data_IF_777725740994
#
_entry.id   IF_777725740994
#
_cell.length_a   1.000
_cell.length_b   1.000
_cell.length_c   1.000
_cell.angle_alpha   90.00
_cell.angle_beta   90.00
_cell.angle_gamma   90.00
#
_symmetry.space_group_name_H-M   'P 1'
#
loop_
_entity.id
_entity.type
_entity.pdbx_description
1 polymer ?
#
# COMPACT_ATOMS: atom_id res chain seq x y z
N UNK A 1 9.56 -6.04 -17.95
CA UNK A 1 8.18 -6.46 -17.82
C UNK A 1 7.73 -7.36 -18.01
N UNK A 2 8.13 -8.06 -18.74
CA UNK A 2 7.44 -9.33 -19.19
C UNK A 2 8.11 -10.56 -18.91
N UNK A 3 9.49 -10.34 -18.06
CA UNK A 3 10.13 -11.32 -17.36
C UNK A 3 9.76 -11.03 -15.88
N UNK A 4 9.13 -9.87 -15.60
CA UNK A 4 8.73 -9.68 -13.82
C UNK A 4 7.36 -10.23 -13.80
N UNK A 5 6.37 -10.22 -14.93
CA UNK A 5 5.19 -10.71 -14.87
C UNK A 5 5.13 -12.21 -15.02
N UNK A 6 5.59 -12.84 -15.88
CA UNK A 6 6.26 -14.24 -16.24
C UNK A 6 7.01 -14.66 -14.35
N UNK A 7 7.79 -13.80 -13.71
CA UNK A 7 8.55 -14.37 -12.24
C UNK A 7 6.83 -14.54 -11.35
N UNK A 8 6.01 -13.13 -11.77
CA UNK A 8 5.11 -13.27 -10.47
C UNK A 8 3.71 -14.62 -10.69
N UNK A 9 3.53 -14.47 -12.17
CA UNK A 9 2.34 -15.68 -12.49
C UNK A 9 3.06 -17.04 -12.04
N UNK A 10 4.71 -17.88 -12.55
CA UNK A 10 4.97 -18.99 -11.96
C UNK A 10 5.14 -18.74 -10.72
N UNK A 11 5.23 -18.24 -9.55
CA UNK A 11 5.15 -17.93 -8.50
C UNK A 11 3.80 -18.03 -7.62
N UNK A 12 2.51 -17.30 -8.24
CA UNK A 12 0.90 -17.74 -8.03
C UNK A 12 0.60 -18.95 -8.44
N UNK A 13 1.17 -19.86 -9.30
CA UNK A 13 0.75 -20.79 -9.59
C UNK A 13 1.30 -22.15 -8.30
N UNK A 14 2.60 -21.92 -8.31
CA UNK A 14 3.20 -22.78 -6.69
C UNK A 14 2.40 -22.60 -5.74
N UNK A 15 1.84 -21.20 -5.17
CA UNK A 15 1.11 -21.15 -3.96
C UNK A 15 -0.06 -21.47 -4.39
N UNK A 16 -0.60 -22.11 -5.49
CA UNK A 16 -2.01 -22.39 -5.82
C UNK A 16 -1.85 -24.17 -5.52
N UNK A 17 -0.63 -24.24 -5.93
CA UNK A 17 -0.39 -25.92 -5.44
C UNK A 17 -0.56 -26.17 -3.69
N UNK A 18 0.48 -25.05 -3.56
CA UNK A 18 0.56 -25.09 -2.05
C UNK A 18 -0.98 -25.31 -1.48
N UNK A 19 -1.35 -23.74 -1.68
CA UNK A 19 -3.15 -23.90 -1.23
C UNK A 19 -3.66 -25.41 -1.12
N UNK A 20 -3.82 -26.19 -2.39
CA UNK A 20 -4.30 -27.46 -2.47
C UNK A 20 -4.13 -28.09 -1.54
N UNK A 21 -3.64 -28.25 -0.73
CA UNK A 21 -2.37 -29.15 0.07
C UNK A 21 -2.25 -28.90 1.38
N UNK A 22 -2.96 -28.00 1.74
CA UNK A 22 -3.18 -27.14 2.63
C UNK A 22 -3.92 -27.72 4.04
N UNK A 23 -3.44 -27.86 4.85
CA UNK A 23 -4.25 -28.82 6.06
C UNK A 23 -5.03 -28.01 7.24
N UNK A 24 -5.16 -26.76 6.84
CA UNK A 24 -5.55 -25.56 7.90
C UNK A 24 -6.39 -24.47 7.44
N UNK A 25 -7.68 -24.31 7.66
CA UNK A 25 -7.56 -22.55 7.42
C UNK A 25 -6.96 -21.39 7.43
N UNK A 26 -6.09 -21.75 8.30
CA UNK A 26 -5.22 -20.33 9.34
C UNK A 26 -4.02 -20.77 7.76
N UNK A 27 -3.30 -21.74 7.38
CA UNK A 27 -2.60 -22.01 5.80
C UNK A 27 -2.82 -21.45 5.06
N UNK A 28 -4.19 -21.93 4.85
CA UNK A 28 -5.12 -21.41 3.49
C UNK A 28 -5.40 -19.75 3.37
N UNK A 29 -5.34 -18.68 4.84
CA UNK A 29 -5.30 -17.48 5.09
C UNK A 29 -3.99 -16.71 4.52
N UNK A 30 -2.82 -17.38 4.99
CA UNK A 30 -1.67 -17.18 5.03
C UNK A 30 -0.87 -17.44 3.26
N UNK A 31 -1.66 -18.42 2.84
CA UNK A 31 -1.19 -18.34 1.46
C UNK A 31 -1.98 -17.91 0.76
N UNK A 32 -3.18 -17.09 0.82
CA UNK A 32 -3.99 -16.52 0.29
C UNK A 32 -3.34 -14.86 0.66
N UNK A 33 -2.78 -14.65 1.31
CA UNK A 33 -1.79 -13.66 1.43
C UNK A 33 -0.90 -13.17 0.71
N UNK A 34 0.21 -14.05 0.43
CA UNK A 34 1.22 -14.08 -0.06
C UNK A 34 0.77 -14.13 -1.85
N UNK A 35 -0.40 -15.16 -1.99
CA UNK A 35 -1.10 -14.76 -3.47
C UNK A 35 -1.28 -13.20 -3.79
N UNK A 36 -2.37 -12.74 -2.72
CA UNK A 36 -2.66 -11.41 -2.58
C UNK A 36 -1.34 -10.62 -3.24
N UNK A 37 -0.42 -10.35 -2.30
CA UNK A 37 0.97 -9.42 -2.27
C UNK A 37 1.95 -9.96 -4.26
N UNK A 38 1.29 -11.48 -4.97
CA UNK A 38 2.18 -11.14 -5.29
C UNK A 38 0.91 -10.49 -6.75
N UNK A 39 -0.11 -10.39 -6.24
CA UNK A 39 -1.29 -9.61 -7.48
C UNK A 39 -1.24 -8.36 -7.49
N UNK A 40 -1.19 -7.84 -6.62
CA UNK A 40 -1.46 -6.59 -6.09
C UNK A 40 -0.90 -5.46 -7.07
N UNK A 41 0.57 -5.97 -7.71
CA UNK A 41 1.27 -4.85 -8.01
C UNK A 41 0.49 -5.33 -9.68
N UNK A 42 -0.19 -6.03 -10.03
CA UNK A 42 -0.26 -6.16 -11.47
C UNK A 42 -1.80 -6.44 -12.32
N UNK A 43 -2.77 -6.97 -10.90
CA UNK A 43 -4.46 -7.66 -11.36
C UNK A 43 -5.37 -7.69 -10.12
N UNK A 44 -5.39 -6.43 -10.24
CA UNK A 44 -5.98 -5.78 -9.16
C UNK A 44 -7.68 -6.73 -8.84
N UNK A 45 -7.85 -7.88 -10.09
CA UNK A 45 -9.56 -8.37 -9.96
C UNK A 45 -9.11 -9.94 -9.20
N UNK A 46 -7.95 -9.92 -9.46
CA UNK A 46 -7.44 -11.38 -9.01
C UNK A 46 -7.45 -11.48 -7.73
N UNK A 47 -6.58 -10.18 -7.38
CA UNK A 47 -6.49 -9.97 -5.51
C UNK A 47 -7.58 -10.04 -4.91
N UNK A 48 -8.32 -9.30 -5.30
CA UNK A 48 -9.70 -9.08 -4.70
C UNK A 48 -10.56 -10.87 -4.40
N UNK A 49 -10.55 -11.29 -5.30
CA UNK A 49 -10.68 -12.74 -5.09
C UNK A 49 -10.56 -13.29 -4.03
N UNK A 50 -9.13 -13.17 -3.67
CA UNK A 50 -8.42 -13.41 -2.57
C UNK A 50 -8.63 -13.41 -1.23
N UNK A 51 -9.03 -11.90 -1.31
CA UNK A 51 -8.98 -11.13 -0.14
C UNK A 51 -10.50 -11.29 0.32
N UNK A 52 -11.60 -11.21 -0.82
CA UNK A 52 -12.62 -11.97 -0.18
C UNK A 52 -12.77 -13.35 0.38
N UNK A 53 -11.83 -14.15 0.02
CA UNK A 53 -11.64 -14.99 0.68
C UNK A 53 -10.97 -14.88 2.24
N UNK A 54 -9.97 -14.42 2.45
CA UNK A 54 -9.50 -14.23 3.33
C UNK A 54 -10.27 -13.46 4.37
N UNK A 55 -11.17 -12.61 4.20
CA UNK A 55 -12.23 -11.99 4.93
C UNK A 55 -13.51 -13.05 5.72
N UNK A 56 -14.00 -13.88 4.34
CA UNK A 56 -14.66 -15.59 4.90
C UNK A 56 -13.81 -16.46 6.34
N UNK A 57 -12.73 -16.36 5.55
CA UNK A 57 -11.79 -17.23 6.76
C UNK A 57 -11.38 -16.57 7.79
N UNK A 58 -11.11 -15.02 7.90
CA UNK A 58 -11.25 -14.46 9.26
C UNK A 58 -11.87 -14.69 10.15
N UNK A 59 -13.99 -14.37 9.62
CA UNK A 59 -14.82 -14.45 10.23
C UNK A 59 -14.59 -15.72 10.77
N UNK A 60 -14.84 -16.98 9.93
CA UNK A 60 -15.05 -18.33 10.32
C UNK A 60 -13.70 -19.07 11.56
N UNK A 61 -12.70 -18.08 11.44
CA UNK A 61 -12.14 -18.03 12.43
C UNK A 61 -11.92 -17.12 13.81
N UNK A 62 -12.85 -16.45 13.35
CA UNK A 62 -13.44 -15.53 14.85
C UNK A 62 -11.92 -14.33 14.89
N UNK A 63 -11.31 -14.60 13.98
CA UNK A 63 -9.95 -13.49 14.23
C UNK A 63 -10.11 -12.07 14.19
N UNK A 64 -9.76 -11.19 14.90
CA UNK A 64 -10.18 -9.85 14.22
C UNK A 64 -9.01 -9.19 13.82
N UNK A 65 -7.76 -9.68 13.72
CA UNK A 65 -6.72 -9.01 13.24
C UNK A 65 -6.63 -9.38 11.58
N UNK A 66 -7.11 -10.82 11.41
CA UNK A 66 -7.07 -11.03 10.47
C UNK A 66 -8.67 -10.91 9.19
N UNK A 67 -8.97 -10.03 10.30
CA UNK A 67 -10.32 -9.62 9.57
C UNK A 67 -9.94 -8.20 9.01
N UNK A 68 -9.50 -7.56 9.78
CA UNK A 68 -8.89 -6.15 9.91
C UNK A 68 -8.06 -5.62 8.53
N UNK A 69 -6.88 -6.63 8.55
CA UNK A 69 -5.85 -6.94 7.71
C UNK A 69 -6.19 -7.09 6.39
N UNK A 70 -7.48 -7.67 6.32
CA UNK A 70 -7.94 -7.96 5.14
C UNK A 70 -9.02 -7.34 4.60
N UNK A 71 -9.61 -6.32 5.32
CA UNK A 71 -10.53 -5.50 5.04
C UNK A 71 -9.69 -3.84 4.24
N UNK A 72 -8.48 -3.89 5.00
CA UNK A 72 -7.65 -2.71 4.91
C UNK A 72 -6.77 -3.06 3.77
N UNK A 73 -6.44 -4.40 2.60
CA UNK A 73 -6.07 -4.99 1.28
C UNK A 73 -7.38 -4.39 0.75
N UNK A 74 -8.69 -5.00 0.76
CA UNK A 74 -9.90 -4.89 -0.06
C UNK A 74 -9.99 -3.20 0.01
N UNK A 75 -9.72 -2.37 0.83
CA UNK A 75 -9.72 -1.05 0.40
C UNK A 75 -8.41 -0.41 -0.25
N UNK A 76 -7.83 -0.61 -0.42
CA UNK A 76 -6.40 -0.95 -0.87
C UNK A 76 -7.22 -0.93 -2.04
N UNK A 77 -7.35 -1.90 -3.02
CA UNK A 77 -7.82 -2.48 -3.92
C UNK A 77 -8.96 -1.60 -4.19
N UNK A 78 -10.06 -1.25 -3.53
CA UNK A 78 -10.95 -0.23 -4.04
C UNK A 78 -10.51 1.23 -4.25
N UNK A 79 -9.43 1.52 -3.83
CA UNK A 79 -8.79 2.91 -4.18
C UNK A 79 -8.32 2.61 -5.53
N UNK A 80 -7.69 1.59 -5.85
CA UNK A 80 -7.22 1.62 -7.07
C UNK A 80 -7.78 1.43 -8.45
N UNK A 81 -8.85 0.78 -7.92
CA UNK A 81 -10.21 0.54 -9.10
C UNK A 81 -10.45 1.78 -9.33
N UNK A 82 -10.79 2.74 -8.21
CA UNK A 82 -11.82 4.14 -8.63
C UNK A 82 -13.12 3.63 -7.33
N UNK A 83 -13.35 2.54 -7.02
CA UNK A 83 -14.56 1.73 -5.92
C UNK A 83 -14.54 2.99 -4.88
N UNK A 84 -14.28 4.37 -4.76
CA UNK A 84 -14.00 4.97 -3.87
C UNK A 84 -14.81 5.15 -2.60
N UNK A 85 -16.55 4.72 -2.78
CA UNK A 85 -17.61 4.72 -1.47
C UNK A 85 -17.58 3.53 -1.07
N UNK A 86 -17.14 2.58 -2.02
CA UNK A 86 -16.90 1.59 -1.31
C UNK A 86 -15.40 1.38 -0.26
N UNK A 87 -14.26 1.78 -0.66
CA UNK A 87 -13.40 1.48 0.37
C UNK A 87 -13.53 2.69 1.51
N UNK A 88 -14.00 3.99 1.11
CA UNK A 88 -14.26 4.82 2.30
C UNK A 88 -15.26 3.98 2.91
N UNK A 89 -16.39 2.90 3.19
CA UNK A 89 -17.38 2.52 3.64
C UNK A 89 -16.32 1.51 4.87
N UNK A 90 -15.48 0.98 3.85
CA UNK A 90 -14.60 -0.09 4.60
C UNK A 90 -14.05 0.68 6.04
N UNK A 91 -13.20 1.69 5.54
CA UNK A 91 -12.27 2.40 6.16
C UNK A 91 -13.31 2.78 8.04
N UNK A 92 -14.40 3.46 7.47
CA UNK A 92 -15.22 3.86 8.15
C UNK A 92 -15.62 2.51 9.47
N UNK A 93 -15.50 1.30 9.02
CA UNK A 93 -15.79 0.06 9.29
C UNK A 93 -14.84 -0.16 10.49
N UNK A 94 -13.52 -0.27 10.20
CA UNK A 94 -12.74 -0.28 11.15
C UNK A 94 -12.74 0.62 12.30
N UNK A 95 -12.41 -0.29 13.23
CA UNK A 95 -11.71 0.41 14.53
C UNK A 95 -10.97 0.43 14.97
N UNK A 96 -9.87 1.65 14.35
CA UNK A 96 -8.25 2.15 14.52
C UNK A 96 -8.01 1.54 15.75
N UNK A 97 -8.56 2.20 16.95
CA UNK A 97 -8.15 2.06 18.38
C UNK A 97 -7.90 0.38 18.44
N UNK A 98 -8.67 -0.60 18.00
CA UNK A 98 -8.05 -2.04 18.09
C UNK A 98 -6.84 -2.22 16.98
N UNK A 99 -6.47 -1.74 16.31
CA UNK A 99 -5.61 -2.25 14.94
C UNK A 99 -4.23 -2.35 15.25
N UNK A 100 -3.86 -3.59 15.50
CA UNK A 100 -2.24 -3.57 15.65
C UNK A 100 -0.88 -2.63 15.04
N UNK A 101 -0.33 -2.64 15.43
CA UNK A 101 0.65 -1.44 15.36
C UNK A 101 1.02 -1.19 13.67
N UNK A 102 1.31 -2.67 13.23
CA UNK A 102 1.99 -2.76 11.90
C UNK A 102 0.52 -2.40 10.95
N UNK A 103 -0.93 -3.08 10.97
CA UNK A 103 -2.08 -2.60 10.43
C UNK A 103 -2.89 -1.16 10.44
N UNK A 104 -1.80 -0.45 12.14
CA UNK A 104 -2.41 1.03 11.87
C UNK A 104 -1.45 1.89 11.08
N UNK A 105 -0.15 1.72 10.59
CA UNK A 105 0.56 2.05 9.19
C UNK A 105 0.21 1.91 8.07
N UNK A 106 -0.14 0.64 7.90
CA UNK A 106 -1.30 0.12 6.60
C UNK A 106 -2.45 0.93 6.41
N UNK A 107 -3.26 1.10 7.46
CA UNK A 107 -4.39 1.96 7.19
C UNK A 107 -4.37 3.72 7.22
N UNK A 108 -2.93 3.69 7.35
CA UNK A 108 -2.78 5.61 6.91
C UNK A 108 -1.79 5.86 5.39
N UNK A 109 -1.03 4.39 5.73
CA UNK A 109 -0.71 3.66 4.08
C UNK A 109 -1.75 4.10 2.68
N UNK A 110 -2.67 3.13 3.41
CA UNK A 110 -3.72 3.04 2.23
C UNK A 110 -4.86 4.27 1.96
N UNK A 111 -5.10 5.24 3.30
CA UNK A 111 -5.44 6.03 3.24
C UNK A 111 -4.85 7.34 2.74
N UNK A 112 -3.42 7.27 2.67
CA UNK A 112 -2.68 8.29 1.75
C UNK A 112 -2.84 7.98 0.29
N UNK A 113 -3.04 7.08 -0.32
CA UNK A 113 -3.20 6.11 -1.47
C UNK A 113 -4.52 6.50 -1.72
N UNK A 114 -5.57 6.25 -0.94
CA UNK A 114 -7.28 6.72 -0.85
C UNK A 114 -7.16 8.31 -1.92
N UNK A 115 -6.28 9.12 -0.98
CA UNK A 115 -6.69 10.72 -1.24
C UNK A 115 -5.89 11.10 -2.37
N UNK A 116 -4.70 10.48 -2.52
CA UNK A 116 -3.84 10.71 -3.61
C UNK A 116 -4.46 10.58 -4.79
N UNK A 117 -5.36 9.31 -5.27
CA UNK A 117 -6.29 8.86 -6.27
C UNK A 117 -7.64 9.50 -6.21
N UNK A 118 -8.56 9.93 -5.23
CA UNK A 118 -9.65 11.35 -5.25
C UNK A 118 -8.88 12.40 -5.91
N UNK A 119 -7.58 12.66 -5.62
CA UNK A 119 -7.63 14.34 -6.30
C UNK A 119 -7.12 13.83 -8.07
N UNK A 120 -6.70 12.88 -8.28
CA UNK A 120 -6.79 12.51 -9.77
C UNK A 120 -8.07 12.22 -10.60
N UNK A 121 -8.75 12.15 -9.88
CA UNK A 121 -10.68 11.87 -10.53
C UNK A 121 -11.49 13.68 -10.00
N UNK A 122 -10.78 14.29 -8.99
CA UNK A 122 -11.51 15.47 -9.04
C UNK A 122 -11.19 16.59 -9.97
N UNK A 123 -11.91 17.71 -10.48
CA UNK A 123 -11.39 19.21 -11.22
C UNK A 123 -11.65 20.02 -10.63
N UNK A 124 -12.30 19.92 -9.08
CA UNK A 124 -12.44 20.80 -7.65
C UNK A 124 -11.05 21.50 -7.25
N UNK A 125 -10.67 22.58 -7.15
CA UNK A 125 -9.47 22.66 -6.69
C UNK A 125 -9.70 22.70 -5.16
N UNK A 126 -10.54 23.46 -4.48
CA UNK A 126 -10.71 23.40 -2.79
C UNK A 126 -11.26 21.94 -2.28
N UNK A 127 -11.75 21.22 -3.01
CA UNK A 127 -11.90 19.52 -2.69
C UNK A 127 -10.46 18.83 -2.90
N UNK A 128 -9.22 19.52 -3.98
CA UNK A 128 -7.98 18.65 -3.90
C UNK A 128 -7.38 19.43 -2.60
N UNK A 129 -7.31 20.35 -2.80
CA UNK A 129 -6.74 20.82 -1.23
C UNK A 129 -7.15 20.31 0.20
N UNK A 130 -8.25 19.91 0.47
CA UNK A 130 -8.59 19.25 1.66
C UNK A 130 -7.85 18.26 1.44
N UNK A 131 -7.80 17.37 0.24
CA UNK A 131 -7.51 16.09 -0.31
C UNK A 131 -5.83 15.92 0.33
N UNK A 132 -5.56 17.08 -0.15
CA UNK A 132 -3.90 17.19 0.21
C UNK A 132 -3.97 17.51 1.74
N UNK A 133 -4.93 18.17 2.48
CA UNK A 133 -4.39 18.43 3.98
C UNK A 133 -4.88 16.82 5.00
N UNK A 134 -5.44 16.11 4.35
CA UNK A 134 -5.80 14.71 4.77
C UNK A 134 -4.63 14.14 4.26
N UNK A 135 -3.78 14.09 3.19
CA UNK A 135 -2.59 13.15 2.89
C UNK A 135 -1.76 13.77 4.26
N UNK A 136 -1.36 15.56 4.26
CA UNK A 136 -0.52 15.86 5.54
C UNK A 136 -1.16 14.69 6.59
N UNK A 137 -2.27 14.92 6.97
CA UNK A 137 -2.24 14.59 8.61
C UNK A 137 -2.32 12.95 8.65
N UNK A 138 -2.52 12.44 7.35
CA UNK A 138 -2.60 10.86 8.04
C UNK A 138 -0.50 10.43 7.36
N UNK A 139 -0.07 11.42 6.85
CA UNK A 139 1.56 11.35 6.94
C UNK A 139 2.77 11.62 8.02
N UNK A 140 1.89 12.89 8.55
CA UNK A 140 2.26 13.26 10.77
C UNK A 140 2.08 11.96 10.82
N UNK A 141 0.49 11.15 11.24
CA UNK A 141 0.52 10.20 11.89
C UNK A 141 1.08 8.83 11.83
N UNK A 142 1.64 8.75 9.93
CA UNK A 142 2.41 6.97 9.89
C UNK A 142 3.65 7.63 10.36
N UNK A 143 4.37 8.90 10.00
CA UNK A 143 5.54 8.97 10.50
C UNK A 143 6.17 9.18 11.92
N UNK A 144 4.74 9.51 12.99
CA UNK A 144 5.09 9.08 14.61
C UNK A 144 4.84 7.36 14.38
N UNK A 145 4.88 6.31 14.15
CA UNK A 145 4.54 5.28 14.07
C UNK A 145 6.02 4.77 13.73
N UNK A 146 5.91 4.88 12.84
CA UNK A 146 7.44 4.40 11.62
C UNK A 146 8.78 4.45 12.70
N UNK A 147 9.75 3.35 12.45
CA UNK A 147 11.09 3.33 13.49
C UNK A 147 11.86 4.21 12.84
N UNK A 148 12.26 5.98 13.43
CA UNK A 148 12.77 6.92 12.88
C UNK A 148 14.05 6.72 12.20
N UNK A 149 14.74 6.90 11.22
CA UNK A 149 15.70 6.62 10.01
C UNK A 149 15.33 5.10 9.35
N UNK A 150 14.27 4.42 9.79
CA UNK A 150 14.28 3.08 8.95
C UNK A 150 13.90 3.78 7.19
N UNK A 151 14.11 2.86 6.18
CA UNK A 151 13.93 3.42 4.52
C UNK A 151 12.10 3.46 4.86
N UNK A 152 11.44 3.14 5.51
CA UNK A 152 10.01 3.74 5.31
C UNK A 152 9.98 4.97 5.85
N UNK A 153 10.63 5.38 7.04
CA UNK A 153 10.20 6.46 7.24
C UNK A 153 10.91 7.94 6.92
N UNK A 154 12.39 7.31 6.09
CA UNK A 154 12.67 8.19 5.33
C UNK A 154 12.02 8.59 3.97
N UNK A 155 11.45 7.71 3.25
CA UNK A 155 10.36 7.42 2.11
C UNK A 155 9.16 8.30 2.61
N UNK A 156 8.40 8.37 3.63
CA UNK A 156 7.27 9.43 3.85
C UNK A 156 8.04 10.46 4.24
N UNK A 157 9.25 10.76 5.26
CA UNK A 157 9.62 11.87 5.27
C UNK A 157 9.96 13.13 4.08
N UNK A 158 11.00 11.98 3.03
CA UNK A 158 11.03 12.78 1.91
C UNK A 158 9.48 13.09 0.96
N UNK A 159 8.56 12.38 1.31
CA UNK A 159 7.44 12.65 0.22
C UNK A 159 6.71 14.02 1.23
N UNK A 160 6.52 13.93 2.43
CA UNK A 160 6.38 15.06 3.44
C UNK A 160 7.02 16.80 3.00
N UNK A 161 8.29 16.25 2.78
CA UNK A 161 9.06 17.51 2.16
C UNK A 161 8.85 18.04 1.03
N UNK A 162 8.73 17.16 0.07
CA UNK A 162 7.78 17.22 -1.55
C UNK A 162 6.40 18.29 -1.30
N UNK A 163 5.85 17.73 -0.41
CA UNK A 163 3.95 18.29 -0.11
C UNK A 163 4.40 19.96 0.98
N UNK A 164 5.63 19.76 1.04
CA UNK A 164 6.03 21.26 1.75
C UNK A 164 6.77 22.31 1.08
N UNK A 165 7.08 21.86 0.04
CA UNK A 165 7.86 22.58 -1.72
C UNK A 165 9.19 22.34 -1.10
N UNK A 166 9.67 21.59 -0.42
CA UNK A 166 11.05 21.30 -0.44
C UNK A 166 11.49 20.11 -0.73
N UNK A 167 12.07 20.33 -2.74
CA UNK A 167 11.87 19.10 -3.21
C UNK A 167 13.36 18.71 -2.88
N UNK A 168 14.22 19.81 -2.79
CA UNK A 168 15.97 19.55 -2.63
C UNK A 168 16.59 18.66 -1.79
N UNK A 169 15.76 18.68 -0.46
CA UNK A 169 15.80 17.83 0.98
C UNK A 169 15.25 16.76 0.53
N UNK A 170 14.59 16.10 -0.08
CA UNK A 170 13.65 15.31 -0.78
C UNK A 170 14.29 14.21 -1.55
N UNK A 171 14.81 15.03 -2.41
CA UNK A 171 15.88 14.24 -2.90
C UNK A 171 17.36 13.75 -2.79
N UNK A 172 17.87 14.88 -1.83
CA UNK A 172 19.18 14.01 -0.80
C UNK A 172 18.57 12.43 -0.30
N UNK A 173 17.33 12.60 0.17
CA UNK A 173 17.33 11.63 1.18
C UNK A 173 16.63 10.38 0.33
N UNK A 174 16.03 10.94 -1.03
CA UNK A 174 15.86 9.38 -2.51
C UNK A 174 16.43 8.68 -2.75
N UNK A 175 17.78 9.68 -2.93
CA UNK A 175 18.96 9.50 -3.45
C UNK A 175 20.24 8.58 -2.91
N UNK A 176 20.20 8.97 -1.60
CA UNK A 176 20.53 8.12 -0.08
C UNK A 176 19.85 6.46 -0.11
N UNK A 177 18.88 6.34 -0.24
CA UNK A 177 17.88 5.11 -0.31
C UNK A 177 17.90 4.37 -1.86
N UNK A 178 18.22 5.35 -3.02
CA UNK A 178 18.91 4.60 -4.20
C UNK A 178 19.74 3.70 -4.20
N UNK A 179 21.10 4.62 -4.03
CA UNK A 179 22.20 4.12 -3.81
C UNK A 179 22.62 3.07 -2.95
N UNK A 180 21.68 2.54 -1.92
CA UNK A 180 21.49 1.59 -0.89
C UNK A 180 21.06 0.20 -1.69
N UNK A 181 20.24 0.14 -2.24
CA UNK A 181 19.29 -0.72 -3.03
C UNK A 181 19.94 -1.54 -4.37
N UNK A 182 19.79 -3.03 -4.38
CA UNK A 182 20.27 -3.57 -5.62
C UNK A 182 19.45 -3.32 -6.99
N UNK A 183 20.28 -3.01 -7.64
CA UNK A 183 19.01 -2.83 -9.17
C UNK A 183 18.49 -3.61 -10.16
N UNK A 184 18.31 -4.90 -9.44
CA UNK A 184 17.22 -6.50 -10.22
C UNK A 184 16.52 -6.36 -9.26
N UNK A 185 16.19 -5.44 -8.10
CA UNK A 185 14.93 -5.67 -7.22
C UNK A 185 14.12 -4.19 -7.57
N UNK A 186 12.24 -4.91 -7.05
CA UNK A 186 11.42 -4.05 -7.21
C UNK A 186 11.07 -2.45 -6.29
N UNK A 187 12.33 -2.92 -5.18
CA UNK A 187 12.86 -1.55 -4.53
C UNK A 187 13.66 -0.33 -5.27
N UNK A 188 14.11 -1.39 -5.77
CA UNK A 188 15.46 -0.04 -7.31
C UNK A 188 14.48 0.61 -8.06
N UNK A 189 13.63 -0.10 -8.86
CA UNK A 189 12.26 0.34 -9.66
C UNK A 189 11.55 1.53 -9.17
N UNK A 190 11.26 1.29 -7.77
CA UNK A 190 10.33 2.07 -7.08
C UNK A 190 10.85 3.09 -6.44
N UNK A 191 12.39 2.76 -6.19
CA UNK A 191 13.14 4.24 -5.54
C UNK A 191 13.42 5.16 -6.83
N UNK A 192 13.87 4.60 -8.13
CA UNK A 192 13.95 5.20 -9.87
C UNK A 192 12.45 6.28 -9.81
N UNK A 193 11.40 5.66 -9.29
CA UNK A 193 10.55 6.67 -9.57
C UNK A 193 10.13 7.60 -9.25
N UNK A 194 10.49 7.37 -7.34
CA UNK A 194 10.29 8.69 -6.42
C UNK A 194 11.45 9.74 -6.78
N UNK A 195 12.56 8.81 -7.47
CA UNK A 195 13.60 10.32 -7.37
C UNK A 195 13.16 11.33 -9.47
N UNK A 196 12.64 9.97 -10.03
CA UNK A 196 11.90 10.77 -11.14
C UNK A 196 10.97 12.17 -11.06
N UNK A 197 9.96 11.77 -9.80
CA UNK A 197 8.99 12.68 -9.47
C UNK A 197 9.41 13.60 -8.63
N UNK A 198 10.41 13.33 -7.69
CA UNK A 198 11.31 14.71 -6.77
C UNK A 198 12.07 15.36 -8.16
N UNK A 199 12.73 14.91 -8.89
CA UNK A 199 13.44 15.70 -10.35
C UNK A 199 12.70 16.89 -10.94
N UNK A 200 11.31 15.86 -11.25
CA UNK A 200 10.41 16.78 -11.34
C UNK A 200 9.76 18.31 -11.44
N UNK A 201 9.83 17.95 -9.66
CA UNK A 201 9.37 19.05 -9.09
C UNK A 201 10.50 20.31 -8.66
N UNK A 202 11.78 19.70 -8.26
CA UNK A 202 12.75 20.73 -8.34
C UNK A 202 13.15 21.46 -9.45
N UNK A 203 12.33 20.82 -10.66
CA UNK A 203 12.89 21.86 -12.05
C UNK A 203 13.73 21.24 -12.85
N UNK A 204 14.75 20.35 -12.51
CA UNK A 204 15.71 19.91 -13.43
C UNK A 204 15.53 19.14 -14.56
#
# INVERSE_FOLDING_TARGET
SEVYTGYKKARIEELRLRKSGARSTEDIYRINCEIIDNYESFLCDSAEYYVLQNIRIARSLGNPDHLSESRLRLAFLYSLSGLFLQANDIFRSIDYGRLPADQKCRYYWNSIRYYENLIKYTNDSHLSDEYKGEIGRCRDSLLSLLPVGSTDWQTERAFQLMEQGQPDGALEIFEGIFRSRDPQTHPYAMGAMCLAKAYGQAGA
#
